data_IF_434744677673
#
_entry.id   IF_434744677673
#
_cell.length_a   1.000
_cell.length_b   1.000
_cell.length_c   1.000
_cell.angle_alpha   90.00
_cell.angle_beta   90.00
_cell.angle_gamma   90.00
#
_symmetry.space_group_name_H-M   'P 1'
#
loop_
_entity.id
_entity.type
_entity.pdbx_description
1 polymer ?
#
# COMPACT_ATOMS: atom_id res chain seq x y z
N UNK A 1 -3.55 -34.76 36.16
CA UNK A 1 -3.27 -34.65 35.19
C UNK A 1 -3.68 -34.63 33.70
N UNK A 2 -4.83 -35.75 33.65
CA UNK A 2 -5.45 -35.56 32.38
C UNK A 2 -6.17 -34.17 32.29
N UNK A 3 -6.95 -34.05 33.36
CA UNK A 3 -7.53 -32.50 33.65
C UNK A 3 -6.99 -31.17 32.81
N UNK A 4 -5.98 -30.77 33.50
CA UNK A 4 -4.65 -29.90 33.02
C UNK A 4 -4.59 -30.32 31.24
N UNK A 5 -4.16 -31.25 31.28
CA UNK A 5 -4.07 -31.74 29.64
C UNK A 5 -4.89 -31.15 28.75
N UNK A 6 -6.82 -31.75 29.32
CA UNK A 6 -7.65 -31.14 28.55
C UNK A 6 -8.25 -29.66 28.65
N UNK A 7 -7.64 -29.02 29.53
CA UNK A 7 -8.11 -27.61 29.65
C UNK A 7 -6.91 -26.84 28.81
N UNK A 8 -5.83 -26.89 28.65
CA UNK A 8 -4.44 -26.94 27.82
C UNK A 8 -4.99 -26.53 26.65
N UNK A 9 -5.74 -28.26 26.06
CA UNK A 9 -6.00 -28.19 24.59
C UNK A 9 -7.33 -27.75 24.33
N UNK A 10 -8.22 -27.26 25.13
CA UNK A 10 -9.14 -26.35 25.07
C UNK A 10 -8.76 -24.70 24.92
N UNK A 11 -7.63 -24.01 26.08
CA UNK A 11 -7.20 -22.46 26.07
C UNK A 11 -6.32 -22.31 24.64
N UNK A 12 -5.82 -23.58 23.57
CA UNK A 12 -5.11 -23.07 22.46
C UNK A 12 -5.82 -23.28 21.13
N UNK A 13 -7.15 -23.53 21.26
CA UNK A 13 -7.98 -22.94 20.13
C UNK A 13 -8.35 -21.39 20.32
N UNK A 14 -8.74 -21.10 21.31
CA UNK A 14 -8.85 -19.53 21.04
C UNK A 14 -7.85 -18.85 21.63
N UNK A 15 -6.43 -19.36 21.89
CA UNK A 15 -5.26 -18.64 21.44
C UNK A 15 -4.62 -18.72 20.42
N UNK A 16 -4.72 -19.74 19.49
CA UNK A 16 -4.32 -19.48 18.48
C UNK A 16 -5.43 -18.94 17.36
N UNK A 17 -6.08 -18.14 17.71
CA UNK A 17 -7.90 -17.49 17.14
C UNK A 17 -7.21 -16.16 17.47
N UNK A 18 -7.07 -15.96 18.73
CA UNK A 18 -6.46 -14.71 19.01
C UNK A 18 -5.29 -14.11 18.17
N UNK A 19 -4.11 -14.87 18.70
CA UNK A 19 -3.20 -14.50 17.78
C UNK A 19 -2.95 -14.06 16.18
N UNK A 20 -3.47 -14.75 15.50
CA UNK A 20 -4.15 -14.45 14.03
C UNK A 20 -5.29 -14.06 14.10
N UNK A 21 -6.01 -13.27 14.91
CA UNK A 21 -6.41 -12.08 14.71
C UNK A 21 -5.96 -10.72 15.38
N UNK A 22 -5.03 -11.14 15.85
CA UNK A 22 -3.82 -9.65 16.84
C UNK A 22 -3.52 -8.78 15.29
N UNK A 23 -3.87 -8.04 14.49
CA UNK A 23 -3.42 -6.56 13.82
C UNK A 23 -2.59 -5.92 14.61
N UNK A 24 -1.00 -6.07 13.92
CA UNK A 24 -0.30 -5.01 14.25
C UNK A 24 -0.82 -3.62 13.60
N UNK A 25 -0.52 -2.76 14.94
CA UNK A 25 -0.98 -1.20 14.99
C UNK A 25 -0.15 -0.19 13.86
N UNK A 26 -0.05 -0.01 12.40
CA UNK A 26 1.13 0.80 11.89
C UNK A 26 0.36 2.20 12.02
N UNK A 27 -0.73 2.65 12.34
CA UNK A 27 -1.52 3.79 12.32
C UNK A 27 -0.78 5.29 13.25
N UNK A 28 0.11 5.32 13.26
CA UNK A 28 0.56 5.91 14.36
C UNK A 28 -0.07 7.68 14.77
N UNK A 29 -0.59 7.97 13.53
CA UNK A 29 -1.21 9.47 13.82
C UNK A 29 -2.11 9.37 14.31
N UNK A 30 -3.38 8.47 14.63
CA UNK A 30 -4.34 8.18 15.20
C UNK A 30 -4.33 8.70 16.87
N UNK A 31 -3.19 8.14 17.20
CA UNK A 31 -3.03 8.57 18.67
C UNK A 31 -2.33 10.00 18.64
N UNK A 32 -2.15 10.72 17.85
CA UNK A 32 -1.77 12.08 18.01
C UNK A 32 -2.35 13.08 18.76
N UNK A 33 -2.91 14.18 19.18
CA UNK A 33 -3.42 15.46 19.38
C UNK A 33 -4.05 15.50 18.37
N UNK A 34 -5.60 16.08 18.10
CA UNK A 34 -5.94 16.46 17.31
C UNK A 34 -5.56 17.81 16.55
N UNK A 35 -5.26 18.72 17.52
CA UNK A 35 -4.91 19.65 17.37
C UNK A 35 -3.60 20.46 17.00
N UNK A 36 -2.88 19.28 16.41
CA UNK A 36 -1.59 19.90 16.12
C UNK A 36 -1.97 19.96 14.54
N UNK A 37 -1.04 21.29 14.27
CA UNK A 37 -1.44 21.86 13.17
C UNK A 37 -1.39 20.85 11.38
N UNK A 38 -0.26 19.76 11.67
CA UNK A 38 -0.60 18.46 10.49
C UNK A 38 -1.72 17.99 10.61
N UNK A 39 -2.12 17.15 11.63
CA UNK A 39 -3.74 16.86 11.94
C UNK A 39 -4.53 17.37 11.03
N UNK A 40 -4.45 18.63 11.93
CA UNK A 40 -5.83 19.47 11.16
C UNK A 40 -5.74 20.09 9.70
N UNK A 41 -4.24 20.20 8.86
CA UNK A 41 -4.16 20.28 7.39
C UNK A 41 -4.49 18.96 6.61
N UNK A 42 -4.18 17.87 7.46
CA UNK A 42 -4.80 15.85 7.09
C UNK A 42 -6.54 16.60 6.98
N UNK A 43 -7.26 16.88 7.84
CA UNK A 43 -8.34 16.68 8.25
C UNK A 43 -9.05 17.18 6.96
N UNK A 44 -8.82 19.07 6.46
CA UNK A 44 -8.98 19.69 5.34
C UNK A 44 -8.82 18.96 4.13
N UNK A 45 -7.59 18.43 4.10
CA UNK A 45 -7.34 17.98 2.73
C UNK A 45 -8.22 16.64 2.21
N UNK A 46 -8.87 16.10 3.27
CA UNK A 46 -9.84 14.57 3.33
C UNK A 46 -11.07 15.69 3.36
N UNK A 47 -11.40 16.40 4.11
CA UNK A 47 -12.66 16.90 3.90
C UNK A 47 -13.24 17.78 2.52
N UNK A 48 -12.34 18.88 2.18
CA UNK A 48 -12.19 19.51 0.98
C UNK A 48 -11.56 19.12 -0.28
N UNK A 49 -10.99 17.99 -0.24
CA UNK A 49 -10.36 17.41 -1.41
C UNK A 49 -10.22 15.32 -1.43
N UNK A 50 -10.98 15.18 -0.50
CA UNK A 50 -11.30 13.37 -0.55
C UNK A 50 -9.57 12.85 -0.52
N UNK A 51 -8.94 13.55 -0.06
CA UNK A 51 -7.48 13.21 0.22
C UNK A 51 -7.14 12.28 1.33
N UNK A 52 -7.12 11.22 1.46
CA UNK A 52 -6.21 10.79 3.03
C UNK A 52 -4.86 9.98 2.59
N UNK A 53 -4.61 9.62 1.57
CA UNK A 53 -3.02 9.26 1.38
C UNK A 53 -2.91 9.60 -0.64
N UNK A 54 -2.00 9.65 -0.77
CA UNK A 54 -1.24 10.07 -1.79
C UNK A 54 0.04 8.68 -2.37
N UNK A 55 -0.88 8.13 -3.35
CA UNK A 55 0.26 6.77 -4.27
C UNK A 55 1.24 7.90 -5.46
N UNK A 56 2.48 7.44 -5.58
CA UNK A 56 3.73 8.10 -6.56
C UNK A 56 3.67 6.67 -7.46
N UNK A 57 3.55 6.19 -8.56
CA UNK A 57 3.74 5.83 -9.85
C UNK A 57 5.08 5.64 -10.65
N UNK A 58 5.84 5.02 -10.31
CA UNK A 58 6.97 5.74 -11.63
C UNK A 58 6.83 4.11 -12.49
N UNK A 59 6.50 4.84 -13.71
CA UNK A 59 6.42 3.74 -14.56
C UNK A 59 7.62 4.24 -15.58
N UNK A 60 7.96 3.26 -16.71
CA UNK A 60 9.54 3.27 -17.40
C UNK A 60 8.93 4.41 -18.74
N UNK A 61 10.04 5.07 -19.05
CA UNK A 61 9.49 6.56 -19.95
C UNK A 61 9.58 6.09 -21.74
N UNK A 62 9.78 4.75 -21.83
CA UNK A 62 9.69 4.02 -22.78
C UNK A 62 8.23 3.76 -22.68
N UNK A 63 7.14 3.62 -22.02
CA UNK A 63 6.17 3.04 -22.31
C UNK A 63 5.31 4.39 -22.97
N UNK A 64 4.91 3.97 -24.38
CA UNK A 64 4.01 4.60 -24.57
C UNK A 64 2.84 5.48 -24.43
N UNK A 65 2.35 7.11 -24.61
CA UNK A 65 1.43 7.46 -24.34
C UNK A 65 -0.25 6.87 -24.03
N UNK A 66 -0.13 6.13 -25.18
CA UNK A 66 -1.51 5.43 -25.16
C UNK A 66 -1.80 4.34 -24.52
N UNK A 67 -0.47 3.27 -23.80
CA UNK A 67 -0.74 2.46 -23.08
C UNK A 67 -0.73 3.15 -21.58
N UNK A 68 -0.13 4.21 -21.37
CA UNK A 68 -0.16 5.32 -20.08
C UNK A 68 -1.60 5.68 -19.96
N UNK A 69 -2.17 6.09 -20.83
CA UNK A 69 -3.49 6.75 -20.63
C UNK A 69 -4.64 5.59 -20.17
N UNK A 70 -4.36 4.32 -21.56
CA UNK A 70 -5.15 3.08 -21.20
C UNK A 70 -5.30 2.59 -19.41
N UNK A 71 -3.53 2.46 -18.61
CA UNK A 71 -3.66 1.82 -17.64
C UNK A 71 -4.25 2.95 -16.48
N UNK A 72 -4.21 4.08 -16.91
CA UNK A 72 -4.85 5.60 -16.05
C UNK A 72 -6.46 5.24 -16.00
N UNK A 73 -6.60 4.89 -17.23
CA UNK A 73 -8.05 4.86 -16.97
C UNK A 73 -9.06 2.75 -16.61
N UNK A 74 -7.66 2.55 -16.16
CA UNK A 74 -8.12 1.33 -15.74
C UNK A 74 -8.06 1.35 -14.40
N UNK A 75 -6.82 2.21 -13.64
CA UNK A 75 -6.29 2.41 -12.20
C UNK A 75 -7.69 3.52 -11.86
N UNK A 76 -8.08 4.38 -12.29
CA UNK A 76 -9.51 5.31 -11.74
C UNK A 76 -11.02 4.57 -11.44
N UNK A 77 -10.73 3.41 -12.18
CA UNK A 77 -12.26 2.00 -11.63
C UNK A 77 -11.48 1.77 -10.42
N UNK A 78 -10.11 1.53 -9.88
CA UNK A 78 -9.87 1.17 -8.92
C UNK A 78 -11.29 1.54 -7.67
N UNK A 79 -11.55 0.72 -6.85
CA UNK A 79 -12.12 1.60 -5.56
C UNK A 79 -11.60 2.45 -4.45
N UNK A 80 -11.86 3.30 -4.33
CA UNK A 80 -11.51 4.29 -3.52
C UNK A 80 -10.20 5.08 -4.49
N UNK A 81 -10.08 4.86 -6.03
CA UNK A 81 -9.12 5.74 -6.26
C UNK A 81 -9.91 6.97 -6.96
N UNK A 82 -9.83 8.14 -6.55
CA UNK A 82 -10.45 9.80 -6.70
C UNK A 82 -10.03 9.96 -7.93
N UNK A 83 -8.62 10.28 -8.16
CA UNK A 83 -8.13 10.96 -9.50
C UNK A 83 -6.85 10.35 -9.86
N UNK A 84 -6.04 9.82 -10.93
CA UNK A 84 -4.75 9.68 -11.34
C UNK A 84 -4.32 10.80 -12.06
N UNK A 85 -3.05 11.07 -11.55
CA UNK A 85 -2.62 12.16 -12.48
C UNK A 85 -1.05 12.08 -12.45
N UNK A 86 -0.82 11.98 -14.63
CA UNK A 86 0.22 11.94 -14.94
C UNK A 86 0.77 13.16 -15.91
N UNK A 87 1.92 12.95 -16.86
CA UNK A 87 1.97 14.26 -18.19
C UNK A 87 1.42 13.85 -18.77
N UNK A 88 0.65 12.69 -19.62
CA UNK A 88 0.07 12.45 -20.62
C UNK A 88 -2.13 12.45 -20.62
N UNK A 89 -1.69 12.94 -19.47
CA UNK A 89 -3.39 13.19 -18.95
C UNK A 89 -3.39 14.29 -18.54
N UNK A 90 -2.62 15.20 -18.20
CA UNK A 90 -2.88 16.69 -17.98
C UNK A 90 -2.81 17.22 -19.07
N UNK A 91 -2.07 17.06 -19.96
CA UNK A 91 -1.50 17.36 -21.44
C UNK A 91 -2.64 16.99 -22.15
N UNK A 92 -3.30 15.79 -22.49
CA UNK A 92 -3.94 14.73 -23.40
C UNK A 92 -3.32 14.26 -24.47
N UNK A 93 -4.10 13.64 -24.84
CA UNK A 93 -3.44 12.63 -26.16
C UNK A 93 -3.22 13.31 -27.73
N UNK A 94 -3.91 14.56 -27.56
CA UNK A 94 -3.45 15.40 -29.06
C UNK A 94 -2.48 16.36 -28.96
N UNK A 95 -1.47 16.80 -27.81
CA UNK A 95 -1.02 18.13 -27.38
C UNK A 95 0.51 17.61 -28.03
N UNK A 96 1.23 18.27 -28.81
CA UNK A 96 2.68 17.97 -29.26
C UNK A 96 3.32 17.96 -28.18
N UNK A 97 4.73 17.34 -27.68
CA UNK A 97 5.42 17.45 -26.32
C UNK A 97 6.73 18.84 -26.33
N UNK A 98 6.72 19.23 -27.50
CA UNK A 98 7.25 20.74 -27.92
C UNK A 98 6.32 21.92 -26.88
N UNK A 99 4.93 21.61 -27.50
CA UNK A 99 3.98 22.83 -26.71
C UNK A 99 3.86 22.89 -25.35
N UNK A 100 4.53 21.29 -24.57
CA UNK A 100 4.02 21.53 -22.91
C UNK A 100 5.36 22.35 -22.01
N UNK A 101 5.00 22.94 -21.39
CA UNK A 101 6.21 23.79 -20.67
C UNK A 101 7.18 22.42 -19.87
N UNK A 102 8.39 23.48 -20.45
CA UNK A 102 9.79 22.27 -20.08
C UNK A 102 9.78 21.89 -18.64
N UNK A 103 9.47 23.12 -18.09
CA UNK A 103 9.51 22.94 -16.30
C UNK A 103 8.43 21.69 -15.73
N UNK A 104 7.38 21.92 -16.69
CA UNK A 104 6.18 20.55 -16.16
C UNK A 104 6.94 19.22 -16.34
N UNK A 105 7.19 19.31 -17.68
CA UNK A 105 8.19 17.59 -18.36
C UNK A 105 8.87 17.09 -17.26
N UNK A 106 9.60 18.11 -16.98
CA UNK A 106 11.40 17.79 -16.32
C UNK A 106 10.48 16.70 -14.83
N UNK A 107 9.55 18.04 -14.36
CA UNK A 107 9.14 17.36 -13.38
C UNK A 107 8.03 16.26 -12.89
N UNK A 108 7.94 15.68 -13.97
CA UNK A 108 6.81 14.43 -14.23
C UNK A 108 7.64 13.79 -15.05
N UNK A 109 8.13 13.51 -15.99
CA UNK A 109 9.01 12.83 -16.38
C UNK A 109 10.18 12.98 -16.89
N UNK A 110 11.80 12.15 -17.00
CA UNK A 110 13.12 11.89 -16.84
C UNK A 110 13.22 10.78 -18.04
N UNK A 111 14.53 10.77 -18.49
CA UNK A 111 15.18 9.74 -19.10
C UNK A 111 14.46 8.31 -19.01
N UNK A 112 14.41 8.02 -17.54
CA UNK A 112 14.07 6.86 -17.34
C UNK A 112 12.99 6.56 -16.94
N UNK A 113 12.17 7.69 -15.92
CA UNK A 113 11.04 7.05 -15.43
C UNK A 113 10.00 8.11 -15.62
N UNK A 114 8.51 8.12 -15.66
CA UNK A 114 7.46 9.09 -15.64
C UNK A 114 6.64 8.83 -14.60
N UNK A 115 6.06 9.71 -13.55
CA UNK A 115 5.91 9.54 -12.26
C UNK A 115 4.45 10.54 -12.56
N UNK A 116 3.72 9.37 -12.01
CA UNK A 116 2.38 9.44 -12.07
C UNK A 116 1.58 9.63 -10.47
N UNK A 117 0.87 10.48 -9.94
CA UNK A 117 0.37 10.62 -8.67
C UNK A 117 -0.91 9.51 -8.53
N UNK A 118 -1.33 8.86 -7.56
CA UNK A 118 -2.97 8.72 -7.69
C UNK A 118 -3.18 9.19 -5.82
N UNK A 119 -4.83 9.26 -6.13
CA UNK A 119 -5.10 10.10 -4.94
C UNK A 119 -5.96 9.10 -4.82
N UNK A 120 -6.00 8.44 -3.28
CA UNK A 120 -6.75 7.46 -2.41
C UNK A 120 -7.41 8.47 -1.46
N UNK A 121 -9.10 7.84 -1.36
CA UNK A 121 -10.07 8.12 -0.43
C UNK A 121 -9.71 7.23 1.28
N UNK A 122 -8.89 6.35 0.71
CA UNK A 122 -8.63 5.83 2.01
C UNK A 122 -7.23 5.50 2.91
N UNK A 123 -7.42 5.52 4.23
CA UNK A 123 -6.49 5.96 5.43
C UNK A 123 -5.34 5.14 4.85
N UNK A 124 -3.87 5.45 5.15
CA UNK A 124 -3.13 4.82 5.14
C UNK A 124 -3.23 3.74 6.53
N UNK A 125 -2.67 2.32 5.89
CA UNK A 125 -2.39 1.15 7.00
C UNK A 125 -3.79 0.32 7.27
N UNK A 126 -4.89 0.99 6.27
CA UNK A 126 -6.08 0.16 6.38
C UNK A 126 -6.54 -1.20 5.43
N UNK A 127 -7.11 -1.66 5.74
CA UNK A 127 -7.10 -2.58 4.88
C UNK A 127 -7.96 -2.56 3.63
N UNK A 128 -8.39 -1.31 3.14
CA UNK A 128 -9.03 -1.26 1.92
C UNK A 128 -7.89 -0.59 1.03
N UNK A 129 -7.51 0.18 1.73
CA UNK A 129 -5.72 0.76 0.94
C UNK A 129 -4.92 -0.25 0.69
N UNK A 130 -4.72 -1.07 1.17
CA UNK A 130 -3.57 -2.33 0.74
C UNK A 130 -4.52 -3.27 -0.06
N UNK A 131 -5.51 -3.39 -0.31
CA UNK A 131 -6.08 -3.70 -1.03
C UNK A 131 -6.25 -3.35 -2.65
N UNK A 132 -6.64 -2.08 -2.48
CA UNK A 132 -6.41 -1.13 -3.33
C UNK A 132 -4.59 -0.95 -4.10
N UNK A 133 -3.89 -1.19 -3.23
CA UNK A 133 -2.36 -0.79 -3.93
C UNK A 133 -1.87 -2.27 -4.44
N UNK A 134 -2.64 -3.67 -4.19
CA UNK A 134 -2.78 -4.99 -5.31
C UNK A 134 -3.21 -4.77 -6.26
N UNK A 135 -4.35 -4.14 -6.32
CA UNK A 135 -5.28 -3.75 -7.41
C UNK A 135 -4.55 -3.27 -8.34
N UNK A 136 -3.91 -1.63 -7.76
CA UNK A 136 -3.24 -0.85 -8.75
C UNK A 136 -2.02 -1.72 -8.86
N UNK A 137 -1.53 -2.43 -8.91
CA UNK A 137 -0.43 -3.39 -8.86
C UNK A 137 -0.49 -4.23 -9.78
N UNK A 138 -1.67 -5.14 -9.21
CA UNK A 138 -1.76 -5.91 -10.91
C UNK A 138 -2.37 -5.64 -11.92
N UNK A 139 -2.86 -4.04 -11.93
CA UNK A 139 -3.03 -3.50 -13.44
C UNK A 139 -1.96 -2.78 -13.80
N UNK A 140 -0.83 -2.06 -12.92
CA UNK A 140 0.21 -1.68 -13.75
C UNK A 140 1.14 -2.51 -14.10
N UNK A 141 1.38 -3.80 -13.47
CA UNK A 141 1.82 -4.71 -14.16
C UNK A 141 2.04 -5.43 -15.52
N UNK A 142 0.38 -4.87 -15.58
CA UNK A 142 0.12 -5.58 -17.20
C UNK A 142 0.80 -4.58 -18.46
N UNK A 143 0.89 -3.80 -18.20
CA UNK A 143 1.62 -2.40 -19.05
C UNK A 143 3.44 -1.90 -18.47
N UNK A 144 3.95 -2.09 -17.51
CA UNK A 144 5.45 -2.19 -17.24
C UNK A 144 5.49 -2.92 -16.06
N UNK A 145 6.22 -4.35 -16.37
CA UNK A 145 6.58 -5.42 -15.46
C UNK A 145 7.58 -4.24 -14.20
N UNK A 146 8.39 -3.33 -14.38
CA UNK A 146 9.55 -2.94 -13.83
C UNK A 146 8.74 -1.70 -12.90
N UNK A 147 7.66 -1.29 -13.26
CA UNK A 147 6.55 -0.39 -12.58
C UNK A 147 7.13 -0.22 -11.09
N UNK A 148 7.57 0.61 -10.59
CA UNK A 148 7.46 1.09 -8.85
C UNK A 148 6.04 1.65 -8.26
N UNK A 149 5.52 1.06 -7.43
CA UNK A 149 4.74 1.59 -6.66
C UNK A 149 5.26 2.53 -5.13
N UNK A 150 5.06 3.80 -5.08
CA UNK A 150 5.68 4.16 -4.26
C UNK A 150 4.56 5.17 -3.22
N UNK A 151 4.93 5.30 -1.87
CA UNK A 151 3.94 6.21 -0.69
C UNK A 151 3.72 5.35 0.16
N UNK A 152 3.15 5.99 0.96
CA UNK A 152 3.74 6.08 2.38
C UNK A 152 2.34 4.73 2.94
N UNK A 153 1.54 4.37 2.11
CA UNK A 153 0.47 3.20 2.37
C UNK A 153 0.38 2.15 1.49
N UNK A 154 1.95 2.05 0.10
CA UNK A 154 2.88 0.87 -0.30
C UNK A 154 3.46 0.46 0.34
N UNK A 155 4.77 1.20 1.68
CA UNK A 155 5.99 1.08 2.11
C UNK A 155 4.81 0.26 3.60
N UNK A 156 3.59 1.37 3.91
CA UNK A 156 3.29 0.28 5.28
C UNK A 156 2.53 -1.21 5.18
N UNK A 157 2.14 -1.13 4.04
CA UNK A 157 1.82 -2.48 2.99
C UNK A 157 2.78 -3.18 3.06
N UNK A 158 3.92 -2.70 2.60
CA UNK A 158 5.33 -3.60 2.53
C UNK A 158 5.82 -4.36 3.50
N UNK A 159 5.62 -3.57 4.77
CA UNK A 159 6.01 -3.64 5.99
C UNK A 159 5.14 -4.65 6.84
N UNK A 160 3.81 -4.50 6.96
CA UNK A 160 2.91 -5.29 7.16
C UNK A 160 3.23 -7.24 6.77
N UNK A 161 3.21 -6.78 5.61
CA UNK A 161 3.63 -8.16 4.72
C UNK A 161 4.91 -8.69 5.07
N UNK A 162 5.85 -8.36 5.69
CA UNK A 162 7.12 -8.88 5.79
C UNK A 162 7.29 -9.24 7.13
N UNK A 163 6.49 -7.84 8.42
CA UNK A 163 6.44 -8.48 9.72
C UNK A 163 5.40 -9.82 9.56
N UNK A 164 4.35 -9.96 9.17
CA UNK A 164 3.27 -11.01 9.37
C UNK A 164 4.23 -11.90 8.70
N UNK A 165 5.11 -11.93 8.17
CA UNK A 165 6.00 -13.36 7.47
C UNK A 165 7.05 -13.79 8.50
N UNK A 166 8.09 -12.50 9.05
CA UNK A 166 8.63 -13.09 9.99
C UNK A 166 8.00 -13.14 10.98
N UNK A 167 6.88 -12.79 11.59
CA UNK A 167 6.32 -13.51 13.18
C UNK A 167 5.94 -14.67 12.96
N UNK A 168 5.20 -15.04 11.50
CA UNK A 168 4.95 -16.37 11.25
C UNK A 168 6.21 -17.66 11.41
N UNK A 169 6.83 -17.27 11.17
CA UNK A 169 8.15 -18.12 10.72
C UNK A 169 9.27 -18.18 11.86
N UNK A 170 9.23 -17.00 12.90
CA UNK A 170 9.98 -16.61 14.04
C UNK A 170 9.00 -17.86 14.89
N UNK A 171 7.44 -17.42 15.25
CA UNK A 171 6.69 -18.68 15.87
C UNK A 171 6.95 -20.05 15.56
N UNK A 172 6.71 -20.19 14.13
CA UNK A 172 6.93 -21.68 13.93
C UNK A 172 8.31 -22.12 14.09
N UNK A 173 9.40 -21.79 14.46
CA UNK A 173 10.77 -21.98 14.54
C UNK A 173 10.46 -22.24 16.10
N UNK A 174 10.52 -21.38 16.59
CA UNK A 174 10.45 -21.33 18.28
C UNK A 174 9.52 -22.24 18.78
N UNK A 175 8.52 -22.45 18.48
CA UNK A 175 7.57 -23.88 18.94
C UNK A 175 8.27 -25.13 18.65
N UNK A 176 8.67 -25.30 16.81
CA UNK A 176 9.34 -26.89 16.78
C UNK A 176 11.06 -26.74 17.52
N UNK A 177 11.54 -25.75 17.93
CA UNK A 177 12.77 -25.70 19.10
C UNK A 177 12.23 -26.27 19.93
N UNK A 178 11.51 -25.39 20.67
CA UNK A 178 10.83 -26.22 21.77
C UNK A 178 10.55 -27.27 22.36
N UNK A 179 9.52 -27.67 21.24
CA UNK A 179 9.26 -29.34 20.72
C UNK A 179 10.05 -30.72 20.74
N UNK A 180 11.27 -29.92 20.28
CA UNK A 180 12.17 -30.83 20.00
C UNK A 180 12.99 -30.71 21.27
N UNK A 181 13.36 -29.61 22.19
CA UNK A 181 14.25 -29.64 23.19
C UNK A 181 13.42 -30.73 24.40
N UNK A 182 12.12 -30.67 24.35
CA UNK A 182 11.00 -31.28 25.43
C UNK A 182 11.02 -32.87 25.11
N UNK A 183 10.87 -33.30 23.96
CA UNK A 183 10.99 -34.26 23.47
C UNK A 183 12.39 -35.11 23.45
N UNK A 184 13.40 -34.33 23.53
CA UNK A 184 14.74 -34.57 23.88
C UNK A 184 14.90 -35.37 25.57
N UNK A 185 14.33 -34.46 26.26
CA UNK A 185 14.27 -34.36 27.38
C UNK A 185 13.76 -35.66 28.22
#
# INVERSE_FOLDING_TARGET
YKVYVLLFLILLFPAIYGNNHTGVYYNLDETLPKNLPSIVANEKLKDDYDMNSTHILLVDSSVDSTSVNKMLKEIDKVDGVKWSLGLDNIVGPGIPSDMIPSKLTSMLKTDKYQMIMINSVYKTASDEVNNQVDEINKIVKKYDKGALLVGEAPLTKDLIDITDTDFKMVSAVSIGVIFVIILLL
#
